data_IF_288010784654
#
_entry.id   IF_288010784654
#
_cell.length_a   1.000
_cell.length_b   1.000
_cell.length_c   1.000
_cell.angle_alpha   90.00
_cell.angle_beta   90.00
_cell.angle_gamma   90.00
#
_symmetry.space_group_name_H-M   'P 1'
#
loop_
_entity.id
_entity.type
_entity.pdbx_description
1 polymer ?
#
# COMPACT_ATOMS: atom_id res chain seq x y z
N UNK A 1 -59.37 -4.49 -8.50
CA UNK A 1 -58.01 -5.50 -8.34
C UNK A 1 -58.57 -6.46 -9.13
N UNK A 2 -57.89 -6.52 -10.23
CA UNK A 2 -57.83 -7.96 -11.05
C UNK A 2 -57.13 -8.98 -10.79
N UNK A 3 -58.27 -10.24 -10.68
CA UNK A 3 -57.50 -11.34 -10.17
C UNK A 3 -56.12 -11.77 -10.87
N UNK A 4 -55.25 -12.00 -10.23
CA UNK A 4 -53.69 -12.63 -11.30
C UNK A 4 -54.92 -13.98 -11.64
N UNK A 5 -54.16 -14.18 -13.48
CA UNK A 5 -54.42 -16.08 -13.34
C UNK A 5 -54.41 -16.81 -12.60
N UNK A 6 -54.94 -18.03 -12.43
CA UNK A 6 -54.99 -18.94 -11.66
C UNK A 6 -53.86 -19.54 -12.17
N UNK A 7 -53.16 -19.62 -13.36
CA UNK A 7 -51.55 -20.35 -14.20
C UNK A 7 -50.62 -19.27 -14.00
N UNK A 8 -50.83 -18.06 -13.80
CA UNK A 8 -49.44 -17.28 -13.13
C UNK A 8 -49.39 -17.31 -11.57
N UNK A 9 -50.70 -17.89 -10.85
CA UNK A 9 -50.11 -18.03 -9.29
C UNK A 9 -49.78 -19.91 -9.08
N UNK A 10 -50.21 -20.80 -9.66
CA UNK A 10 -49.61 -21.83 -9.87
C UNK A 10 -47.92 -22.15 -10.48
N UNK A 11 -47.72 -21.06 -11.86
CA UNK A 11 -46.32 -21.21 -11.93
C UNK A 11 -45.38 -20.34 -10.75
N UNK A 12 -45.83 -19.42 -10.21
CA UNK A 12 -44.86 -18.52 -9.53
C UNK A 12 -44.52 -19.67 -8.07
N UNK A 13 -45.56 -20.27 -7.31
CA UNK A 13 -45.67 -21.88 -6.17
C UNK A 13 -44.36 -22.43 -7.02
N UNK A 14 -45.05 -22.84 -8.51
CA UNK A 14 -43.92 -24.08 -8.73
C UNK A 14 -42.58 -23.75 -8.44
N UNK A 15 -42.07 -22.54 -9.24
CA UNK A 15 -41.15 -22.08 -9.33
C UNK A 15 -40.28 -22.21 -7.73
N UNK A 16 -41.34 -21.34 -7.31
CA UNK A 16 -40.68 -21.46 -5.47
C UNK A 16 -40.89 -22.49 -4.56
N UNK A 17 -41.49 -23.72 -5.16
CA UNK A 17 -41.54 -25.19 -4.99
C UNK A 17 -39.71 -25.51 -5.25
N UNK A 18 -39.31 -25.46 -6.67
CA UNK A 18 -38.59 -25.79 -7.35
C UNK A 18 -37.14 -25.33 -6.83
N UNK A 19 -37.28 -23.92 -6.27
CA UNK A 19 -36.38 -22.89 -6.06
C UNK A 19 -36.04 -23.84 -4.44
N UNK A 20 -37.11 -24.49 -3.47
CA UNK A 20 -36.83 -24.42 -2.23
C UNK A 20 -36.30 -26.18 -2.34
N UNK A 21 -36.89 -26.80 -3.24
CA UNK A 21 -36.20 -27.89 -3.34
C UNK A 21 -34.51 -28.36 -3.74
N UNK A 22 -34.52 -27.30 -4.71
CA UNK A 22 -32.89 -26.77 -5.09
C UNK A 22 -31.94 -26.79 -4.12
N UNK A 23 -32.81 -25.66 -3.12
CA UNK A 23 -32.16 -25.06 -1.96
C UNK A 23 -31.85 -26.06 -0.85
N UNK A 24 -33.31 -26.95 -0.97
CA UNK A 24 -33.18 -28.06 0.36
C UNK A 24 -32.18 -29.12 -0.34
N UNK A 25 -31.64 -29.33 -1.54
CA UNK A 25 -30.82 -30.34 -1.84
C UNK A 25 -29.20 -29.75 -1.93
N UNK A 26 -29.10 -28.82 -1.63
CA UNK A 26 -27.73 -27.79 -1.80
C UNK A 26 -27.41 -28.40 -0.26
N UNK A 27 -28.65 -27.82 0.45
CA UNK A 27 -28.28 -27.61 2.09
C UNK A 27 -28.19 -28.96 2.51
N UNK A 28 -28.62 -29.98 1.95
CA UNK A 28 -28.20 -31.30 2.50
C UNK A 28 -27.17 -32.27 1.72
N UNK A 29 -26.70 -31.36 0.59
CA UNK A 29 -25.47 -32.06 0.13
C UNK A 29 -24.31 -31.34 0.64
N UNK A 30 -24.56 -30.23 1.50
CA UNK A 30 -23.33 -29.78 2.41
C UNK A 30 -22.58 -30.82 3.10
N UNK A 31 -23.11 -31.76 3.94
CA UNK A 31 -22.24 -32.71 4.84
C UNK A 31 -21.34 -33.34 3.09
N UNK A 32 -22.13 -33.38 2.12
CA UNK A 32 -20.82 -34.34 0.80
C UNK A 32 -19.92 -33.87 -0.28
N UNK A 33 -19.70 -32.18 0.43
CA UNK A 33 -18.64 -31.53 -0.24
C UNK A 33 -17.22 -31.62 1.05
N UNK A 34 -17.32 -31.95 2.13
CA UNK A 34 -16.50 -32.90 3.07
C UNK A 34 -16.08 -33.80 2.19
N UNK A 35 -16.57 -34.36 1.93
CA UNK A 35 -16.29 -35.84 1.25
C UNK A 35 -15.24 -35.70 -0.23
N UNK A 36 -15.95 -34.61 -0.47
CA UNK A 36 -15.35 -34.01 -2.28
C UNK A 36 -14.11 -33.49 -1.94
N UNK A 37 -13.01 -33.19 -1.11
CA UNK A 37 -12.01 -32.84 -1.23
C UNK A 37 -10.77 -32.76 -2.25
N UNK A 38 -11.05 -34.32 -2.83
CA UNK A 38 -9.98 -34.28 -4.35
C UNK A 38 -10.56 -33.68 -5.56
N UNK A 39 -11.79 -33.63 -5.30
CA UNK A 39 -12.23 -33.41 -6.50
C UNK A 39 -12.09 -31.64 -6.28
N UNK A 40 -11.88 -31.29 -5.76
CA UNK A 40 -11.51 -29.73 -5.39
C UNK A 40 -10.52 -29.08 -5.38
N UNK A 41 -9.64 -30.10 -4.82
CA UNK A 41 -7.88 -29.92 -5.30
C UNK A 41 -8.26 -29.95 -6.40
N UNK A 42 -8.56 -30.86 -7.40
CA UNK A 42 -8.00 -31.20 -9.09
C UNK A 42 -8.48 -30.33 -9.68
N UNK A 43 -9.80 -29.53 -9.36
CA UNK A 43 -10.25 -27.92 -10.25
C UNK A 43 -9.72 -27.12 -9.72
N UNK A 44 -9.09 -27.09 -8.61
CA UNK A 44 -8.32 -25.53 -8.18
C UNK A 44 -6.99 -26.15 -8.81
N UNK A 45 -6.48 -26.88 -8.81
CA UNK A 45 -5.29 -26.96 -9.41
C UNK A 45 -5.13 -27.09 -11.12
N UNK A 46 -6.45 -27.33 -11.88
CA UNK A 46 -6.52 -26.96 -13.30
C UNK A 46 -6.82 -25.51 -13.23
N UNK A 47 -7.45 -25.00 -12.39
CA UNK A 47 -7.81 -23.27 -12.37
C UNK A 47 -6.20 -22.76 -12.25
N UNK A 48 -5.61 -22.95 -11.20
CA UNK A 48 -3.95 -22.22 -10.85
C UNK A 48 -2.92 -22.85 -12.11
N UNK A 49 -3.16 -23.60 -12.79
CA UNK A 49 -2.09 -24.63 -13.28
C UNK A 49 -0.86 -24.82 -12.08
N UNK A 50 -1.23 -25.50 -10.87
CA UNK A 50 -0.35 -25.96 -9.81
C UNK A 50 -1.16 -27.04 -9.23
N UNK A 51 -0.04 -27.15 -8.14
CA UNK A 51 -0.88 -28.81 -7.22
C UNK A 51 -1.20 -27.65 -6.07
N UNK A 52 -2.67 -27.90 -5.91
CA UNK A 52 -3.21 -27.35 -4.59
C UNK A 52 -3.36 -28.74 -3.49
N UNK A 53 -3.37 -28.64 -2.10
CA UNK A 53 -3.42 -29.42 -1.45
C UNK A 53 -4.33 -28.36 -0.64
N UNK A 54 -5.47 -29.03 0.22
CA UNK A 54 -5.88 -28.62 1.09
C UNK A 54 -6.48 -29.52 2.45
N UNK A 55 -6.21 -29.04 3.22
CA UNK A 55 -6.12 -29.81 4.54
C UNK A 55 -7.72 -30.53 4.86
N UNK A 56 -8.18 -29.42 5.16
CA UNK A 56 -9.77 -29.63 5.65
C UNK A 56 -10.47 -29.28 4.91
N UNK A 57 -12.08 -29.60 4.52
CA UNK A 57 -12.84 -28.21 3.78
C UNK A 57 -14.14 -28.79 4.53
N UNK A 58 -15.00 -27.84 4.88
CA UNK A 58 -16.65 -27.56 5.39
C UNK A 58 -17.21 -26.40 4.40
N UNK A 59 -18.65 -26.56 5.39
CA UNK A 59 -19.52 -25.92 4.62
C UNK A 59 -20.54 -25.35 5.56
N UNK A 60 -20.97 -24.56 5.74
CA UNK A 60 -22.20 -23.99 6.87
C UNK A 60 -23.01 -23.48 5.67
N UNK A 61 -24.00 -23.65 6.04
CA UNK A 61 -25.36 -22.45 5.92
C UNK A 61 -25.93 -21.33 6.85
N UNK A 62 -25.46 -19.92 6.68
CA UNK A 62 -25.75 -18.97 7.00
C UNK A 62 -27.12 -18.42 6.93
N UNK A 63 -28.54 -19.00 7.37
CA UNK A 63 -29.83 -18.27 6.45
C UNK A 63 -29.47 -19.37 4.91
N UNK A 64 -29.88 -17.78 4.07
CA UNK A 64 -29.58 -18.20 2.52
C UNK A 64 -28.63 -18.24 2.37
N UNK A 65 -27.15 -18.02 2.86
CA UNK A 65 -25.61 -18.06 2.39
C UNK A 65 -25.15 -18.91 2.91
N UNK A 66 -24.62 -19.67 1.72
CA UNK A 66 -23.20 -20.86 2.00
C UNK A 66 -21.94 -20.32 2.31
N UNK A 67 -21.54 -20.66 3.52
CA UNK A 67 -20.05 -20.96 3.90
C UNK A 67 -18.99 -21.51 3.70
N UNK A 68 -17.80 -21.16 2.29
CA UNK A 68 -17.16 -22.45 2.48
C UNK A 68 -15.68 -21.81 3.57
N UNK A 69 -15.27 -22.73 4.43
CA UNK A 69 -14.17 -23.22 4.79
C UNK A 69 -13.54 -24.09 4.28
N UNK A 70 -11.98 -23.57 3.88
CA UNK A 70 -10.78 -24.03 3.72
C UNK A 70 -9.68 -23.88 4.68
N UNK A 71 -9.34 -25.05 5.54
CA UNK A 71 -7.88 -24.97 5.77
C UNK A 71 -6.98 -25.78 5.78
N UNK A 72 -5.64 -25.15 5.96
CA UNK A 72 -4.31 -25.24 5.62
C UNK A 72 -4.31 -25.59 3.88
N UNK A 73 -4.35 -24.75 3.36
CA UNK A 73 -4.30 -24.47 2.03
C UNK A 73 -3.06 -24.46 1.37
N UNK A 74 -2.21 -25.14 0.54
CA UNK A 74 -0.96 -24.97 0.10
C UNK A 74 -1.04 -24.96 -1.60
N UNK A 75 -0.35 -24.04 -2.34
CA UNK A 75 -0.17 -24.48 -3.57
C UNK A 75 1.30 -24.69 -3.71
N UNK A 76 1.47 -25.90 -4.52
CA UNK A 76 3.00 -25.72 -4.34
C UNK A 76 3.24 -25.42 -6.39
N UNK A 77 4.92 -25.46 -6.48
CA UNK A 77 5.28 -25.68 -7.90
C UNK A 77 5.28 -27.15 -8.31
N UNK A 78 5.40 -27.58 -9.48
CA UNK A 78 6.40 -28.88 -9.93
C UNK A 78 7.08 -29.42 -9.67
N UNK A 79 8.08 -28.49 -8.49
CA UNK A 79 9.15 -29.54 -7.83
C UNK A 79 8.65 -29.37 -6.01
N UNK A 80 7.10 -29.45 -6.17
CA UNK A 80 6.52 -30.17 -5.14
C UNK A 80 6.82 -28.66 -3.62
N UNK A 81 7.75 -27.28 -4.17
CA UNK A 81 7.98 -26.35 -2.94
C UNK A 81 6.90 -25.71 -3.08
N UNK A 82 6.64 -25.17 -1.36
CA UNK A 82 5.30 -24.27 -1.26
C UNK A 82 5.24 -22.99 -2.15
N UNK A 83 4.67 -22.34 -2.79
CA UNK A 83 4.71 -21.11 -3.29
C UNK A 83 3.89 -20.23 -2.48
N UNK A 84 2.64 -20.24 -1.97
CA UNK A 84 1.64 -20.02 -1.44
C UNK A 84 0.95 -21.40 -0.42
N UNK A 85 0.72 -20.57 0.71
CA UNK A 85 0.11 -20.84 2.05
C UNK A 85 -1.06 -20.00 2.55
N UNK A 86 -2.19 -20.91 3.23
CA UNK A 86 -2.77 -20.22 4.17
C UNK A 86 -3.57 -21.16 4.96
N UNK A 87 -4.10 -20.80 6.23
CA UNK A 87 -4.30 -21.01 7.50
C UNK A 87 -5.98 -21.83 7.39
N UNK A 88 -6.57 -20.36 7.06
CA UNK A 88 -8.12 -20.48 6.19
C UNK A 88 -8.56 -19.70 5.61
N UNK A 89 -9.63 -20.14 4.61
CA UNK A 89 -9.95 -19.65 3.81
C UNK A 89 -11.35 -19.19 3.92
N UNK A 90 -11.94 -18.22 4.19
CA UNK A 90 -13.96 -18.45 4.05
C UNK A 90 -14.27 -17.70 2.72
N UNK A 91 -14.55 -18.41 1.83
CA UNK A 91 -15.48 -17.57 0.78
C UNK A 91 -16.89 -17.99 1.11
N UNK A 92 -17.99 -17.02 0.18
CA UNK A 92 -19.56 -16.85 0.76
C UNK A 92 -19.90 -16.86 -1.38
N UNK A 93 -20.07 -17.59 -1.30
CA UNK A 93 -20.44 -17.56 -3.29
C UNK A 93 -21.77 -17.09 -3.36
N UNK A 94 -22.24 -15.77 -4.02
CA UNK A 94 -23.40 -15.09 -4.36
C UNK A 94 -23.78 -16.09 -5.91
N UNK A 95 -24.51 -17.48 -4.38
CA UNK A 95 -25.38 -17.93 -5.74
C UNK A 95 -26.37 -17.63 -6.75
N UNK A 96 -26.78 -16.12 -6.32
CA UNK A 96 -28.06 -15.91 -7.09
C UNK A 96 -27.33 -15.37 -8.34
N UNK A 97 -26.33 -14.48 -8.14
CA UNK A 97 -25.60 -13.50 -9.17
C UNK A 97 -25.07 -14.76 -9.77
N UNK A 98 -24.24 -15.78 -9.41
CA UNK A 98 -23.78 -16.90 -9.68
C UNK A 98 -24.36 -17.39 -10.86
N UNK A 99 -25.84 -18.03 -10.62
CA UNK A 99 -26.56 -18.70 -11.65
C UNK A 99 -26.98 -17.62 -12.99
N UNK A 100 -27.46 -16.32 -12.53
CA UNK A 100 -27.85 -15.70 -14.00
C UNK A 100 -26.54 -15.13 -14.70
N UNK A 101 -25.14 -15.03 -14.03
CA UNK A 101 -24.09 -14.93 -14.87
C UNK A 101 -23.61 -16.16 -15.50
N UNK A 102 -23.96 -17.05 -15.04
CA UNK A 102 -22.91 -18.48 -14.77
C UNK A 102 -21.60 -18.52 -14.71
N UNK A 103 -20.99 -17.87 -13.78
CA UNK A 103 -19.80 -17.54 -13.27
C UNK A 103 -19.82 -17.44 -11.56
N UNK A 104 -18.98 -18.38 -10.95
CA UNK A 104 -18.84 -17.89 -9.83
C UNK A 104 -18.30 -16.29 -9.63
N UNK A 105 -19.76 -16.16 -8.80
CA UNK A 105 -19.68 -14.78 -8.26
C UNK A 105 -19.46 -14.68 -6.28
N UNK A 106 -18.46 -14.45 -5.46
CA UNK A 106 -17.87 -14.36 -4.56
C UNK A 106 -18.74 -12.74 -3.91
N UNK A 107 -19.82 -13.15 -2.54
CA UNK A 107 -20.24 -11.81 -1.36
C UNK A 107 -18.85 -11.61 -0.71
N UNK A 108 -17.50 -12.57 -0.20
CA UNK A 108 -16.95 -11.82 0.33
C UNK A 108 -16.22 -13.28 0.35
N UNK A 109 -14.63 -13.02 0.56
CA UNK A 109 -13.13 -13.59 0.13
C UNK A 109 -12.45 -13.26 1.48
N UNK A 110 -12.50 -14.66 3.08
CA UNK A 110 -11.60 -13.61 3.96
C UNK A 110 -10.37 -14.68 3.81
N UNK A 111 -9.28 -14.34 3.93
CA UNK A 111 -7.84 -15.60 4.10
C UNK A 111 -7.52 -15.31 5.59
N UNK A 112 -6.87 -15.90 6.11
CA UNK A 112 -6.40 -15.68 7.52
C UNK A 112 -4.83 -16.46 7.66
N UNK A 113 -3.86 -15.66 8.07
CA UNK A 113 -2.59 -16.45 7.96
C UNK A 113 -1.72 -17.20 6.65
N UNK A 114 -2.33 -16.12 5.80
CA UNK A 114 -1.26 -16.04 4.22
C UNK A 114 -0.03 -15.59 4.39
N UNK A 115 0.93 -16.48 3.57
CA UNK A 115 2.22 -16.30 3.32
C UNK A 115 2.24 -16.15 1.63
N UNK A 116 2.31 -14.82 1.70
CA UNK A 116 2.68 -14.58 0.03
C UNK A 116 4.18 -14.26 -0.33
N UNK A 117 4.92 -14.40 -1.53
CA UNK A 117 5.55 -13.42 -1.75
C UNK A 117 5.37 -12.67 -3.15
N UNK A 118 5.35 -11.16 -2.76
CA UNK A 118 4.90 -10.27 -4.06
C UNK A 118 6.09 -10.23 -4.18
N UNK A 119 6.75 -9.76 -5.76
CA UNK A 119 7.72 -9.24 -6.54
C UNK A 119 7.14 -8.42 -7.36
N UNK A 120 8.06 -6.95 -7.06
CA UNK A 120 7.73 -5.62 -7.96
C UNK A 120 9.14 -5.71 -8.94
N UNK A 121 8.32 -6.10 -10.46
CA UNK A 121 9.67 -6.21 -11.30
C UNK A 121 9.07 -4.63 -12.89
N UNK A 122 9.64 -3.88 -12.55
CA UNK A 122 9.68 -3.14 -14.10
C UNK A 122 8.06 -2.36 -13.75
N UNK A 123 7.74 -1.96 -12.69
CA UNK A 123 6.31 -1.23 -12.06
C UNK A 123 5.23 -1.95 -12.02
N UNK A 124 5.79 -3.40 -12.74
CA UNK A 124 3.88 -4.76 -11.92
C UNK A 124 4.48 -5.14 -10.69
N UNK A 125 3.35 -5.63 -10.17
CA UNK A 125 3.28 -6.12 -8.72
C UNK A 125 2.90 -7.67 -9.57
N UNK A 126 3.57 -8.87 -9.16
CA UNK A 126 3.18 -10.18 -9.01
C UNK A 126 3.25 -11.23 -7.82
N UNK A 127 2.09 -11.92 -7.80
CA UNK A 127 2.13 -12.64 -6.41
C UNK A 127 2.97 -13.99 -6.84
N UNK A 128 4.35 -14.60 -6.41
CA UNK A 128 4.96 -15.96 -6.60
C UNK A 128 3.96 -17.17 -6.41
N UNK A 129 3.94 -18.22 -7.68
CA UNK A 129 2.67 -18.46 -7.44
C UNK A 129 1.20 -18.57 -7.92
N UNK A 130 0.91 -17.31 -8.46
CA UNK A 130 -0.19 -16.87 -9.40
C UNK A 130 0.03 -16.89 -10.78
N UNK A 131 -0.21 -17.22 -11.48
CA UNK A 131 0.32 -17.15 -12.75
C UNK A 131 -0.93 -15.88 -13.67
N UNK A 132 -0.71 -14.51 -13.87
CA UNK A 132 -1.57 -13.82 -14.32
C UNK A 132 -2.43 -14.19 -15.40
N UNK A 133 -4.00 -15.10 -15.58
CA UNK A 133 -4.07 -15.40 -17.23
C UNK A 133 -4.49 -14.22 -17.35
N UNK A 134 -5.04 -14.58 -18.77
CA UNK A 134 -5.87 -13.52 -19.74
C UNK A 134 -7.04 -12.98 -19.32
N UNK A 135 -7.36 -13.64 -18.65
CA UNK A 135 -8.70 -13.75 -17.74
C UNK A 135 -8.62 -12.86 -15.94
N UNK A 136 -9.05 -12.21 -15.51
CA UNK A 136 -9.19 -12.31 -14.26
C UNK A 136 -9.42 -13.23 -13.41
N UNK A 137 -8.55 -14.08 -12.26
CA UNK A 137 -9.79 -15.11 -11.92
C UNK A 137 -10.24 -14.27 -10.57
N UNK A 138 -9.98 -13.31 -10.80
CA UNK A 138 -10.75 -12.17 -9.80
C UNK A 138 -11.29 -11.00 -10.43
N UNK A 139 -12.28 -10.57 -9.89
CA UNK A 139 -12.91 -9.77 -10.85
C UNK A 139 -13.67 -8.22 -9.94
N UNK A 140 -13.10 -7.59 -9.37
CA UNK A 140 -13.51 -6.78 -8.32
C UNK A 140 -15.03 -5.75 -8.56
N UNK A 141 -15.49 -6.04 -10.17
CA UNK A 141 -16.35 -5.31 -10.07
C UNK A 141 -17.66 -6.52 -10.02
N UNK A 142 -17.76 -7.71 -9.54
CA UNK A 142 -18.24 -8.58 -9.02
C UNK A 142 -18.26 -9.20 -7.42
N UNK A 143 -16.62 -9.32 -7.11
CA UNK A 143 -16.14 -10.01 -5.89
C UNK A 143 -16.30 -8.11 -4.86
N UNK A 144 -16.91 -8.28 -3.79
CA UNK A 144 -17.30 -6.86 -3.06
C UNK A 144 -16.43 -6.76 -2.00
N UNK A 145 -16.08 -7.78 -1.32
CA UNK A 145 -15.35 -7.85 -0.18
C UNK A 145 -14.10 -8.82 -0.10
N UNK A 146 -13.10 -8.24 -0.03
CA UNK A 146 -12.05 -9.42 -0.15
C UNK A 146 -10.73 -8.45 1.30
N UNK A 147 -10.80 -9.78 2.07
CA UNK A 147 -10.00 -9.22 3.37
C UNK A 147 -8.63 -10.41 3.86
N UNK A 148 -7.63 -9.84 3.91
CA UNK A 148 -6.80 -10.57 4.70
C UNK A 148 -6.31 -10.21 6.49
N UNK A 149 -6.22 -11.01 6.90
CA UNK A 149 -5.65 -11.48 8.21
C UNK A 149 -4.62 -11.94 8.75
N UNK A 150 -3.86 -11.47 9.59
CA UNK A 150 -2.93 -11.74 10.52
C UNK A 150 -1.82 -12.66 9.42
N UNK A 151 -1.49 -11.50 8.25
CA UNK A 151 -0.83 -12.47 7.04
C UNK A 151 0.54 -12.24 7.00
N UNK A 152 1.77 -12.84 6.27
CA UNK A 152 2.99 -12.39 6.52
C UNK A 152 3.04 -12.99 4.70
N UNK A 153 3.70 -10.88 4.21
CA UNK A 153 4.08 -10.49 3.32
C UNK A 153 5.62 -10.44 2.73
N UNK A 154 6.51 -11.59 2.29
CA UNK A 154 7.48 -11.51 1.55
C UNK A 154 7.74 -10.57 0.12
N UNK A 155 7.67 -9.04 0.16
CA UNK A 155 7.69 -8.08 -0.58
C UNK A 155 9.22 -7.73 -1.61
N UNK A 156 9.60 -8.78 -2.41
CA UNK A 156 10.79 -7.92 -2.94
C UNK A 156 10.83 -7.19 -4.04
N UNK A 157 11.29 -6.07 -3.90
CA UNK A 157 11.54 -5.26 -4.97
C UNK A 157 12.77 -4.85 -5.63
N UNK A 158 12.56 -5.45 -7.00
CA UNK A 158 13.97 -5.44 -7.87
C UNK A 158 14.07 -3.97 -8.54
N UNK A 159 13.25 -3.00 -8.62
CA UNK A 159 13.62 -1.71 -8.72
C UNK A 159 14.68 -1.00 -7.68
N UNK A 160 14.41 -1.13 -6.84
CA UNK A 160 14.67 -0.82 -5.26
C UNK A 160 15.82 -1.37 -4.66
N UNK A 161 16.29 -2.87 -5.17
CA UNK A 161 17.16 -4.22 -4.79
C UNK A 161 16.60 -4.13 -3.21
N UNK A 162 15.58 -4.39 -2.62
CA UNK A 162 14.95 -4.33 -1.51
C UNK A 162 13.96 -5.38 -1.23
N UNK A 163 14.04 -6.30 -0.11
CA UNK A 163 13.33 -7.02 0.15
C UNK A 163 12.76 -6.84 1.72
N UNK A 164 11.55 -6.90 1.82
CA UNK A 164 10.67 -6.74 2.78
C UNK A 164 9.93 -7.56 3.73
N UNK A 165 10.23 -8.32 5.19
CA UNK A 165 9.54 -9.57 5.23
C UNK A 165 8.30 -8.15 6.53
N UNK A 166 7.24 -8.64 6.08
CA UNK A 166 5.99 -8.00 6.62
C UNK A 166 5.34 -8.67 7.47
N UNK A 167 4.73 -8.83 8.39
CA UNK A 167 4.08 -9.69 9.86
C UNK A 167 2.60 -8.99 9.91
N UNK A 168 2.03 -9.51 10.23
CA UNK A 168 0.25 -9.27 10.75
C UNK A 168 -0.21 -8.33 10.03
N UNK A 169 0.29 -8.67 8.49
CA UNK A 169 -0.13 -7.72 7.58
C UNK A 169 -2.38 -8.19 7.81
N UNK A 170 -3.12 -6.99 7.84
CA UNK A 170 -4.62 -6.85 7.66
C UNK A 170 -4.92 -6.27 6.86
N UNK A 171 -5.46 -6.58 5.66
CA UNK A 171 -6.20 -5.93 3.98
C UNK A 171 -7.23 -6.68 4.07
N UNK A 172 -7.97 -5.43 3.91
CA UNK A 172 -9.12 -5.12 3.52
C UNK A 172 -9.43 -4.46 2.35
N UNK A 173 -10.28 -4.93 1.08
CA UNK A 173 -10.79 -4.83 -0.16
C UNK A 173 -12.23 -4.90 -0.60
N UNK A 174 -12.62 -3.17 -0.23
CA UNK A 174 -14.38 -3.33 -0.42
C UNK A 174 -14.15 -2.51 -1.92
N UNK A 175 -15.44 -3.36 -2.79
CA UNK A 175 -15.70 -2.87 -4.07
C UNK A 175 -17.12 -2.64 -4.36
N UNK A 176 -17.45 -1.72 -3.97
CA UNK A 176 -19.08 -1.03 -4.18
C UNK A 176 -19.30 -0.94 -5.65
N UNK A 177 -20.65 -0.60 -5.59
CA UNK A 177 -21.12 -0.07 -6.90
C UNK A 177 -20.96 1.06 -7.75
N UNK A 178 -19.44 1.57 -7.53
CA UNK A 178 -18.75 2.81 -8.12
C UNK A 178 -17.62 3.71 -7.12
N UNK A 179 -17.23 2.80 -6.43
CA UNK A 179 -16.06 2.80 -5.41
C UNK A 179 -15.52 1.69 -5.16
N UNK A 180 -14.08 1.63 -5.36
CA UNK A 180 -13.37 0.66 -4.40
C UNK A 180 -12.61 1.26 -3.17
N UNK A 181 -12.35 0.83 -2.00
CA UNK A 181 -11.69 1.43 -0.94
C UNK A 181 -10.51 0.21 -0.51
N UNK A 182 -9.32 0.51 -0.55
CA UNK A 182 -8.37 -0.29 -0.39
C UNK A 182 -7.84 -0.43 1.52
N UNK A 183 -7.96 -1.02 2.16
CA UNK A 183 -7.38 -0.81 3.73
C UNK A 183 -5.93 -1.55 3.62
N UNK A 184 -4.84 -1.33 4.04
CA UNK A 184 -3.44 -2.07 4.44
C UNK A 184 -3.20 -1.61 5.86
N UNK A 185 -3.18 -2.17 6.78
CA UNK A 185 -2.86 -2.29 8.00
C UNK A 185 -1.31 -3.07 8.28
N UNK A 186 -0.34 -2.61 8.60
CA UNK A 186 0.58 -3.67 9.03
C UNK A 186 1.39 -3.31 9.85
N UNK A 187 1.96 -4.26 10.56
CA UNK A 187 3.01 -4.21 11.50
C UNK A 187 4.89 -4.69 11.01
N UNK A 188 5.55 -3.67 11.66
CA UNK A 188 7.04 -4.26 11.38
C UNK A 188 7.20 -5.70 12.37
N UNK A 189 7.71 -6.38 11.60
CA UNK A 189 8.28 -7.51 11.84
C UNK A 189 9.25 -7.33 12.91
N UNK A 190 9.74 -7.53 14.71
CA UNK A 190 10.54 -6.83 14.98
C UNK A 190 10.05 -5.33 16.12
N UNK A 191 9.26 -4.10 15.69
CA UNK A 191 8.98 -3.41 16.31
C UNK A 191 7.24 -3.54 16.54
N UNK A 192 6.82 -4.08 17.88
CA UNK A 192 5.77 -3.94 17.44
C UNK A 192 4.99 -2.74 17.89
N UNK A 193 5.83 -1.75 18.64
CA UNK A 193 4.94 -0.14 18.20
C UNK A 193 5.00 0.72 17.07
N UNK A 194 5.70 -0.05 15.99
CA UNK A 194 6.18 0.24 15.01
C UNK A 194 4.54 0.06 13.99
N UNK A 195 3.64 0.61 13.34
CA UNK A 195 2.66 0.50 12.74
C UNK A 195 2.60 1.21 11.32
N UNK A 196 2.06 0.65 10.77
CA UNK A 196 1.99 1.28 9.25
C UNK A 196 0.58 1.18 8.78
N UNK A 197 -0.47 2.16 8.32
CA UNK A 197 -1.88 2.47 7.56
C UNK A 197 -1.47 2.66 6.55
N UNK A 198 -2.16 2.28 5.31
CA UNK A 198 -2.25 2.77 3.99
C UNK A 198 -3.60 2.25 3.82
N UNK A 199 -3.96 3.51 3.35
CA UNK A 199 -5.54 3.81 2.58
C UNK A 199 -5.67 4.16 1.28
N UNK A 200 -6.58 4.16 0.47
CA UNK A 200 -6.66 3.70 -0.67
C UNK A 200 -8.13 3.99 -1.98
N UNK A 201 -8.42 5.03 -2.17
CA UNK A 201 -10.03 4.98 -2.54
C UNK A 201 -10.18 5.55 -3.76
N UNK A 202 -10.62 4.78 -4.89
CA UNK A 202 -10.53 4.72 -5.87
C UNK A 202 -12.12 4.84 -6.38
N UNK A 203 -12.53 5.41 -7.95
CA UNK A 203 -13.43 5.86 -8.24
C UNK A 203 -14.45 4.63 -8.87
N UNK A 204 -13.05 3.71 -9.71
CA UNK A 204 -13.17 2.22 -9.78
C UNK A 204 -11.95 1.73 -10.25
N UNK A 205 -11.84 0.20 -9.72
CA UNK A 205 -11.12 -0.47 -10.00
C UNK A 205 -9.75 -0.37 -11.27
N UNK A 206 -9.00 -0.33 -11.21
CA UNK A 206 -8.41 0.36 -12.75
C UNK A 206 -7.66 -0.81 -13.60
N UNK A 207 -7.91 -0.95 -14.50
CA UNK A 207 -7.87 -2.12 -15.19
C UNK A 207 -5.78 -2.44 -15.53
N UNK A 208 -5.69 -0.40 -15.83
CA UNK A 208 -3.95 -0.53 -16.10
C UNK A 208 -3.43 0.67 -15.03
N UNK A 209 -2.44 0.98 -14.56
CA UNK A 209 -1.61 1.73 -13.60
C UNK A 209 -2.11 3.15 -14.21
N UNK A 210 -2.16 3.54 -15.71
CA UNK A 210 -2.57 5.07 -16.13
C UNK A 210 -3.73 5.23 -16.03
N UNK A 211 -4.79 4.42 -15.32
CA UNK A 211 -6.47 4.59 -15.27
C UNK A 211 -6.68 5.26 -13.69
N UNK A 212 -5.39 4.88 -12.99
CA UNK A 212 -5.48 4.74 -11.74
C UNK A 212 -6.44 6.65 -10.82
N UNK A 213 -7.30 7.06 -10.60
CA UNK A 213 -7.66 8.13 -10.17
C UNK A 213 -8.33 7.68 -8.56
N UNK A 214 -7.42 8.69 -7.93
CA UNK A 214 -8.50 8.63 -6.55
C UNK A 214 -7.66 9.21 -5.40
N UNK A 215 -7.89 8.94 -3.91
CA UNK A 215 -7.09 9.10 -2.78
C UNK A 215 -6.46 8.32 -2.34
N UNK A 216 -5.33 8.95 -1.70
CA UNK A 216 -4.96 8.39 -0.27
C UNK A 216 -4.51 8.85 0.76
N UNK A 217 -3.76 7.91 1.82
CA UNK A 217 -3.82 7.83 3.37
C UNK A 217 -2.94 6.82 3.51
N UNK A 218 -1.53 7.22 4.29
CA UNK A 218 -0.32 6.97 4.67
C UNK A 218 0.09 7.49 5.92
N UNK A 219 -0.39 6.45 6.93
CA UNK A 219 0.00 6.46 8.84
C UNK A 219 1.39 5.98 8.92
N UNK A 220 2.21 6.19 9.24
CA UNK A 220 3.40 5.54 10.00
C UNK A 220 4.03 6.29 11.53
N UNK A 221 3.79 5.28 12.20
CA UNK A 221 3.47 5.24 13.81
C UNK A 221 5.32 4.86 14.30
N UNK A 222 6.19 5.13 14.73
CA UNK A 222 7.07 4.97 15.42
C UNK A 222 8.18 4.02 14.92
N UNK A 223 8.71 4.28 13.47
CA UNK A 223 9.02 3.62 12.41
C UNK A 223 10.38 3.70 12.71
N UNK A 224 11.06 2.50 12.80
CA UNK A 224 12.71 2.94 12.81
C UNK A 224 13.17 3.53 11.67
N UNK A 225 14.48 4.40 11.77
CA UNK A 225 15.24 4.59 10.41
C UNK A 225 15.33 3.67 9.41
N UNK A 226 16.06 2.50 10.41
CA UNK A 226 16.73 1.06 9.89
C UNK A 226 15.62 0.86 8.64
N UNK A 227 14.41 0.73 9.30
CA UNK A 227 12.80 0.29 8.31
C UNK A 227 12.33 1.13 6.58
N UNK A 228 13.19 2.79 7.23
CA UNK A 228 12.44 3.48 5.86
C UNK A 228 13.60 2.84 4.42
N UNK A 229 12.89 3.85 3.27
CA UNK A 229 13.54 3.18 1.89
C UNK A 229 15.10 3.92 1.97
N UNK A 230 15.61 3.18 1.21
CA UNK A 230 17.23 3.32 1.09
C UNK A 230 17.56 4.65 0.94
N UNK A 231 16.71 5.78 0.48
CA UNK A 231 16.81 7.42 0.11
C UNK A 231 16.54 8.12 1.46
N UNK A 232 15.80 7.96 2.37
CA UNK A 232 15.89 8.15 3.58
C UNK A 232 16.68 7.71 4.39
N UNK A 233 17.43 6.31 4.45
CA UNK A 233 18.20 6.07 5.30
C UNK A 233 19.34 6.25 4.62
N UNK A 234 19.98 6.61 3.24
CA UNK A 234 20.79 7.52 3.17
C UNK A 234 21.07 8.77 3.76
N UNK A 235 19.82 9.37 4.67
CA UNK A 235 19.95 10.93 5.28
C UNK A 235 19.99 10.63 6.51
N UNK A 236 19.30 9.75 7.20
CA UNK A 236 18.67 9.42 8.32
C UNK A 236 19.19 7.92 9.27
N UNK A 237 20.59 7.80 9.65
CA UNK A 237 21.07 6.90 9.79
C UNK A 237 20.33 6.01 11.06
N UNK A 238 19.70 6.82 11.99
CA UNK A 238 19.13 6.44 13.43
C UNK A 238 18.10 6.92 13.51
N UNK A 239 16.79 6.69 14.63
CA UNK A 239 15.76 7.27 14.51
C UNK A 239 14.90 6.91 14.62
N UNK A 240 13.38 7.62 14.91
CA UNK A 240 12.16 6.93 15.15
C UNK A 240 11.31 7.74 14.08
N UNK A 241 11.03 7.61 13.61
CA UNK A 241 10.07 8.11 12.24
C UNK A 241 8.36 8.05 12.51
N UNK A 242 8.03 8.97 12.39
CA UNK A 242 6.38 9.63 12.40
C UNK A 242 5.91 10.20 11.38
N UNK A 243 4.56 9.67 10.58
CA UNK A 243 4.18 10.19 9.57
C UNK A 243 3.46 10.04 9.40
N UNK A 244 2.23 10.99 8.76
CA UNK A 244 1.13 11.10 7.77
C UNK A 244 0.87 11.72 6.54
N UNK A 245 0.47 11.17 5.67
CA UNK A 245 0.43 12.04 4.01
C UNK A 245 -1.47 11.48 4.02
N UNK A 246 -1.93 13.01 3.46
CA UNK A 246 -2.96 12.08 2.51
C UNK A 246 -2.77 13.05 1.34
N UNK A 247 -3.17 12.34 0.02
CA UNK A 247 -3.12 13.08 -1.05
C UNK A 247 -4.26 12.07 -2.37
N UNK A 248 -3.82 13.05 -3.52
CA UNK A 248 -4.21 12.18 -4.53
C UNK A 248 -3.47 11.62 -5.69
N UNK A 249 -3.76 10.60 -6.53
CA UNK A 249 -3.62 10.08 -8.22
C UNK A 249 -3.78 10.28 -9.19
N UNK A 250 -3.48 10.79 -10.04
CA UNK A 250 -3.85 10.88 -11.05
C UNK A 250 -3.16 10.73 -12.19
N UNK A 251 -3.59 9.80 -13.25
CA UNK A 251 -3.46 8.88 -14.30
C UNK A 251 -1.88 8.19 -13.75
N UNK A 252 -2.33 7.21 -12.53
CA UNK A 252 -0.91 6.53 -12.33
C UNK A 252 0.00 7.01 -11.51
N UNK A 253 0.01 8.47 -11.12
CA UNK A 253 0.90 8.92 -10.46
C UNK A 253 0.49 10.08 -9.27
N UNK A 254 1.56 9.93 -8.35
CA UNK A 254 0.51 11.27 -7.30
C UNK A 254 0.67 12.75 -7.88
N UNK A 255 -0.25 13.06 -7.81
CA UNK A 255 -0.77 14.43 -8.21
C UNK A 255 -0.61 15.62 -7.14
N UNK A 256 -0.78 14.84 -5.84
CA UNK A 256 -0.72 15.88 -5.05
C UNK A 256 -0.89 15.07 -3.14
N UNK A 257 0.41 15.62 -2.36
CA UNK A 257 0.31 15.07 -1.11
C UNK A 257 0.78 16.04 0.07
N UNK A 258 0.15 16.21 0.93
CA UNK A 258 -0.14 16.87 2.35
C UNK A 258 0.45 16.16 3.40
N UNK A 259 1.02 16.44 4.51
CA UNK A 259 0.81 15.43 5.33
C UNK A 259 2.02 16.20 6.40
N UNK A 260 2.53 15.93 7.62
CA UNK A 260 2.98 15.77 8.93
C UNK A 260 4.13 14.76 8.33
N UNK A 261 5.31 15.09 9.05
CA UNK A 261 6.93 14.20 9.10
C UNK A 261 7.49 14.67 10.69
N UNK A 262 7.64 13.40 11.09
CA UNK A 262 8.23 13.89 11.95
C UNK A 262 9.62 12.45 12.60
N UNK A 263 11.21 13.24 13.12
CA UNK A 263 11.85 12.02 14.02
C UNK A 263 12.26 12.41 14.84
N UNK A 264 11.90 11.23 15.96
CA UNK A 264 12.96 11.63 17.30
C UNK A 264 13.96 11.32 17.11
N UNK A 265 14.69 11.23 17.78
CA UNK A 265 16.41 10.99 18.33
C UNK A 265 17.18 10.81 16.75
N UNK A 266 17.07 11.91 15.76
CA UNK A 266 17.58 11.36 14.70
C UNK A 266 19.15 11.93 14.37
N UNK A 267 19.76 10.73 13.93
CA UNK A 267 21.17 10.87 13.77
C UNK A 267 20.99 10.96 12.09
N UNK A 268 21.47 12.36 11.06
CA UNK A 268 21.92 12.17 10.26
C UNK A 268 23.05 11.44 9.93
N UNK A 269 22.76 10.97 8.26
CA UNK A 269 24.17 10.06 8.15
C UNK A 269 25.57 10.86 8.07
N UNK A 270 25.56 12.33 7.80
CA UNK A 270 26.80 12.85 7.97
C UNK A 270 26.53 14.13 8.57
N UNK A 271 25.78 14.54 9.05
CA UNK A 271 25.27 15.19 10.46
C UNK A 271 25.24 15.38 11.66
N UNK A 272 24.62 16.44 12.51
CA UNK A 272 24.63 16.57 13.84
C UNK A 272 23.13 15.22 15.01
N UNK A 273 23.48 15.03 15.80
CA UNK A 273 22.14 14.47 16.04
C UNK A 273 21.54 15.58 16.58
N UNK A 274 20.32 15.10 16.25
CA UNK A 274 18.89 15.65 16.44
C UNK A 274 17.74 14.92 17.48
N UNK A 275 17.44 15.90 18.80
CA UNK A 275 16.12 15.41 19.64
C UNK A 275 14.98 14.88 18.58
N UNK A 276 14.75 15.92 17.93
CA UNK A 276 13.37 15.83 16.94
C UNK A 276 13.64 16.77 15.87
N UNK A 277 13.31 16.43 14.31
CA UNK A 277 13.26 17.33 13.40
C UNK A 277 11.65 16.89 12.90
N UNK A 278 10.37 18.01 13.04
CA UNK A 278 9.09 17.72 12.67
C UNK A 278 8.89 18.85 11.65
N UNK A 279 8.28 18.26 10.88
CA UNK A 279 7.69 19.17 9.51
C UNK A 279 6.11 19.30 9.29
N UNK A 280 5.45 20.06 8.49
CA UNK A 280 4.54 19.77 7.44
C UNK A 280 5.25 20.19 6.12
N UNK A 281 4.47 19.09 5.62
CA UNK A 281 4.71 19.45 4.03
C UNK A 281 3.68 19.57 2.78
N UNK A 282 3.84 20.07 1.78
CA UNK A 282 2.72 19.94 1.11
C UNK A 282 3.65 19.84 -0.53
N UNK A 283 3.37 18.31 -1.29
CA UNK A 283 4.10 18.43 -2.14
C UNK A 283 2.96 18.67 -3.81
N UNK A 284 3.30 18.85 -4.85
CA UNK A 284 2.09 18.69 -5.93
C UNK A 284 2.95 18.39 -7.32
N UNK A 285 2.93 17.92 -7.90
CA UNK A 285 3.21 17.58 -9.27
C UNK A 285 2.89 18.70 -10.65
N UNK A 286 3.76 19.39 -11.00
CA UNK A 286 3.44 20.60 -12.57
C UNK A 286 4.04 19.95 -13.29
N UNK A 287 3.80 20.65 -14.53
CA UNK A 287 3.66 20.44 -15.89
C UNK A 287 5.18 19.91 -16.02
N UNK A 288 6.08 20.56 -15.61
CA UNK A 288 7.59 20.18 -15.71
C UNK A 288 8.04 20.10 -14.32
N UNK A 289 8.00 19.30 -13.35
CA UNK A 289 8.32 18.37 -12.47
C UNK A 289 7.52 18.71 -11.42
N UNK A 290 8.09 19.33 -10.22
CA UNK A 290 6.85 19.11 -8.90
C UNK A 290 7.66 20.08 -7.94
N UNK A 291 6.81 20.57 -6.72
CA UNK A 291 6.83 21.90 -5.65
C UNK A 291 6.61 20.95 -4.38
N UNK A 292 7.81 21.25 -3.75
CA UNK A 292 7.34 20.75 -2.33
C UNK A 292 7.45 22.26 -1.18
N UNK A 293 6.72 22.54 -0.43
CA UNK A 293 6.33 23.60 0.38
C UNK A 293 6.80 22.80 1.84
N UNK A 294 7.53 23.48 2.55
CA UNK A 294 7.51 22.73 3.85
C UNK A 294 7.05 24.03 4.90
N UNK A 295 6.60 23.85 5.84
CA UNK A 295 6.16 24.68 7.12
C UNK A 295 6.11 24.18 8.33
N UNK A 296 6.40 25.32 9.50
CA UNK A 296 6.28 24.57 10.87
C UNK A 296 8.10 23.84 10.67
N UNK A 297 8.70 23.51 9.89
CA UNK A 297 10.44 22.77 10.65
C UNK A 297 10.72 23.61 11.75
N UNK A 298 10.65 22.48 12.77
CA UNK A 298 11.17 22.21 13.79
C UNK A 298 12.32 21.44 14.11
N UNK A 299 13.56 21.93 14.60
CA UNK A 299 13.94 21.36 14.64
C UNK A 299 15.04 21.62 16.45
N UNK A 300 14.89 20.30 17.08
CA UNK A 300 15.63 20.29 18.43
C UNK A 300 16.67 19.34 18.55
N UNK A 301 18.09 20.20 18.89
CA UNK A 301 18.95 19.54 19.72
C UNK A 301 19.44 19.89 20.88
N UNK A 302 20.28 18.99 21.05
CA UNK A 302 20.62 19.33 23.10
C UNK A 302 21.25 20.42 23.25
N UNK A 303 21.74 21.44 22.59
CA UNK A 303 22.28 22.60 22.65
C UNK A 303 20.98 23.83 22.49
N UNK A 304 19.57 23.59 21.15
CA UNK A 304 19.25 24.57 20.88
C UNK A 304 18.17 23.89 20.07
N UNK A 305 17.13 24.80 20.08
CA UNK A 305 15.48 24.21 19.39
C UNK A 305 15.57 25.78 18.50
N UNK A 306 15.08 25.24 17.03
CA UNK A 306 15.02 25.99 16.47
C UNK A 306 13.62 26.23 15.52
N UNK A 307 12.66 27.02 14.98
CA UNK A 307 11.53 26.98 13.97
C UNK A 307 11.72 27.71 12.86
N UNK A 308 11.46 26.95 11.63
CA UNK A 308 11.24 28.30 10.34
C UNK A 308 10.29 27.87 9.98
N UNK A 309 9.62 29.25 9.83
CA UNK A 309 8.19 29.15 9.12
C UNK A 309 8.13 29.20 7.75
N UNK A 310 8.61 28.78 7.25
CA UNK A 310 8.70 28.59 5.77
C UNK A 310 9.51 28.23 5.08
N UNK A 311 9.78 27.02 4.48
CA UNK A 311 10.61 26.63 3.36
C UNK A 311 10.35 26.07 2.14
N UNK A 312 10.78 26.20 0.81
CA UNK A 312 9.83 25.07 -0.12
C UNK A 312 11.63 24.88 -1.10
N UNK A 313 10.94 23.77 -1.93
CA UNK A 313 11.84 23.60 -3.19
C UNK A 313 11.07 23.13 -4.01
N UNK A 314 11.16 23.54 -5.52
CA UNK A 314 10.75 23.44 -6.78
C UNK A 314 12.00 23.14 -7.36
N UNK A 315 11.78 21.78 -7.92
CA UNK A 315 11.84 21.19 -8.94
C UNK A 315 11.36 21.35 -10.97
N UNK A 316 12.65 22.02 -11.44
CA UNK A 316 12.21 21.88 -12.59
C UNK A 316 12.58 21.27 -13.69
N UNK A 317 12.31 20.38 -14.43
CA UNK A 317 13.05 19.62 -15.60
C UNK A 317 13.34 20.45 -16.41
N UNK A 318 15.18 20.33 -17.04
CA UNK A 318 15.27 21.09 -18.02
C UNK A 318 15.14 20.38 -19.23
N UNK A 319 15.70 20.63 -20.40
CA UNK A 319 16.16 20.29 -21.49
C UNK A 319 17.05 19.37 -21.26
N UNK A 320 17.42 18.24 -21.94
CA UNK A 320 18.52 17.02 -21.95
C UNK A 320 19.27 16.58 -20.77
N UNK A 321 18.07 15.82 -19.67
CA UNK A 321 17.99 15.40 -18.16
C UNK A 321 18.62 15.79 -17.53
N UNK A 322 18.78 17.22 -17.44
CA UNK A 322 19.41 17.73 -16.43
C UNK A 322 17.81 18.71 -15.49
N UNK A 323 18.33 18.60 -14.15
CA UNK A 323 16.72 18.95 -13.41
C UNK A 323 17.97 20.41 -12.37
N UNK A 324 16.46 21.28 -12.65
CA UNK A 324 17.00 22.33 -11.50
C UNK A 324 16.21 22.58 -10.62
N UNK A 325 16.94 22.66 -9.60
CA UNK A 325 16.29 22.93 -8.31
C UNK A 325 16.07 24.78 -8.13
N UNK A 326 15.38 24.87 -7.12
CA UNK A 326 15.05 26.28 -6.81
C UNK A 326 14.48 26.06 -5.25
N UNK A 327 14.89 26.54 -4.37
CA UNK A 327 15.34 26.56 -2.89
C UNK A 327 14.43 27.76 -2.38
N UNK A 328 13.82 27.78 -0.95
CA UNK A 328 13.53 29.24 -0.63
C UNK A 328 13.66 28.85 1.05
N UNK A 329 13.56 29.88 2.16
CA UNK A 329 14.04 29.83 3.55
C UNK A 329 13.55 31.04 3.68
N UNK A 330 12.43 31.17 4.29
CA UNK A 330 12.31 32.48 5.49
C UNK A 330 12.48 32.28 6.87
N UNK A 331 12.29 33.28 7.57
CA UNK A 331 12.64 33.62 8.89
C UNK A 331 13.99 32.12 9.45
N UNK A 332 14.85 32.08 9.24
CA UNK A 332 15.90 31.39 9.42
C UNK A 332 16.80 31.98 10.26
N UNK A 333 17.53 31.63 11.23
CA UNK A 333 18.14 32.11 11.57
C UNK A 333 19.83 31.84 11.32
N UNK A 334 20.56 32.64 11.03
CA UNK A 334 22.16 31.59 10.14
C UNK A 334 23.05 30.26 11.17
N UNK A 335 23.05 30.66 12.63
CA UNK A 335 23.54 30.34 13.66
C UNK A 335 23.21 28.75 13.65
N UNK A 336 21.45 28.77 13.44
CA UNK A 336 20.61 27.82 13.54
C UNK A 336 20.72 26.78 12.05
N UNK A 337 20.88 27.52 11.26
CA UNK A 337 21.54 26.81 9.95
C UNK A 337 22.90 26.01 9.47
N UNK A 338 23.58 26.62 10.31
CA UNK A 338 24.82 26.28 10.43
C UNK A 338 25.59 25.41 11.24
N UNK A 339 24.47 25.10 12.54
CA UNK A 339 24.40 23.80 13.39
C UNK A 339 24.01 22.95 12.54
N UNK A 340 23.33 22.73 11.76
CA UNK A 340 22.90 21.82 10.78
C UNK A 340 24.09 21.42 9.67
N UNK A 341 24.77 21.82 9.56
CA UNK A 341 25.91 21.45 8.59
C UNK A 341 26.28 20.28 8.38
N UNK A 342 26.31 19.32 7.74
CA UNK A 342 27.08 18.21 7.65
C UNK A 342 28.47 18.41 8.07
N UNK A 343 28.97 17.41 8.81
CA UNK A 343 30.04 17.33 9.47
C UNK A 343 31.15 16.87 8.25
N UNK A 344 31.17 16.48 6.96
CA UNK A 344 31.30 15.96 5.63
C UNK A 344 32.47 17.56 4.79
N UNK A 345 33.53 16.11 4.44
CA UNK A 345 34.52 17.68 3.76
C UNK A 345 33.61 18.35 2.40
N UNK A 346 32.40 17.93 2.31
CA UNK A 346 31.24 19.06 0.93
C UNK A 346 31.08 20.25 1.47
N UNK A 347 31.05 20.37 3.22
CA UNK A 347 31.29 22.06 3.58
C UNK A 347 32.57 22.56 3.49
N UNK A 348 33.52 22.27 3.15
CA UNK A 348 35.20 22.81 2.67
C UNK A 348 35.17 24.32 2.38
N UNK A 349 34.40 24.47 1.36
CA UNK A 349 34.19 26.05 0.95
C UNK A 349 33.63 27.09 2.39
N UNK A 350 32.67 26.38 3.04
CA UNK A 350 31.68 27.32 4.13
C UNK A 350 33.03 27.11 5.43
N UNK A 351 33.90 26.25 5.25
CA UNK A 351 34.66 26.46 6.70
C UNK A 351 35.18 28.41 7.08
N UNK A 352 35.64 28.86 5.93
CA UNK A 352 36.19 30.02 6.56
C UNK A 352 34.94 31.43 6.74
N UNK A 353 33.35 30.64 6.45
CA UNK A 353 32.60 31.53 6.74
C UNK A 353 31.76 31.00 8.72
N UNK A 354 31.69 29.36 8.31
CA UNK A 354 32.07 28.91 10.11
C UNK A 354 32.68 29.45 11.22
N UNK A 355 34.07 29.36 10.73
CA UNK A 355 34.94 29.93 11.18
C UNK A 355 34.53 31.62 11.99
N UNK A 356 33.75 32.56 11.28
CA UNK A 356 33.58 33.88 11.60
C UNK A 356 32.76 33.94 12.54
N UNK A 357 31.89 32.63 12.63
CA UNK A 357 30.33 32.27 13.87
C UNK A 357 29.06 33.35 13.66
N UNK A 358 28.65 33.64 11.90
CA UNK A 358 27.91 34.63 11.98
C UNK A 358 26.43 34.16 12.44
N UNK A 359 25.99 35.05 12.67
CA UNK A 359 25.19 35.31 13.23
C UNK A 359 24.17 36.31 12.84
N UNK A 360 22.75 36.04 13.18
CA UNK A 360 21.38 37.11 12.53
C UNK A 360 20.49 36.05 11.89
N UNK A 361 19.12 37.39 11.23
CA UNK A 361 18.09 36.53 10.80
C UNK A 361 18.04 36.72 9.29
N UNK A 362 17.77 35.41 8.44
CA UNK A 362 17.93 35.28 7.41
C UNK A 362 16.50 35.84 7.11
N UNK A 363 15.97 36.17 6.11
CA UNK A 363 15.21 36.90 5.63
C UNK A 363 14.95 36.51 3.83
N UNK A 364 13.94 35.51 3.44
CA UNK A 364 14.00 35.37 2.43
C UNK A 364 15.38 34.97 1.24
N UNK A 365 15.71 33.71 1.86
CA UNK A 365 16.98 33.12 0.92
C UNK A 365 16.75 32.33 0.14
N UNK A 366 16.92 32.57 -1.07
CA UNK A 366 16.75 31.82 -2.35
C UNK A 366 18.05 31.15 -2.53
N UNK A 367 18.02 29.71 -2.54
CA UNK A 367 18.86 29.26 -3.46
C UNK A 367 18.50 28.36 -4.70
N UNK A 368 19.79 27.93 -5.81
CA UNK A 368 19.01 27.33 -6.57
C UNK A 368 20.64 26.70 -7.19
N UNK A 369 19.88 25.36 -7.68
CA UNK A 369 21.19 23.93 -8.08
C UNK A 369 20.87 23.55 -9.44
N UNK A 370 21.66 22.90 -10.35
CA UNK A 370 21.15 22.64 -11.08
C UNK A 370 21.90 20.92 -10.53
N UNK A 371 21.42 19.71 -11.17
CA UNK A 371 21.82 18.66 -11.01
C UNK A 371 21.82 17.54 -12.22
N UNK A 372 22.78 17.00 -12.51
CA UNK A 372 22.78 15.76 -13.97
C UNK A 372 23.12 14.51 -13.33
N UNK A 373 22.51 13.57 -13.61
CA UNK A 373 22.67 12.18 -13.24
C UNK A 373 22.91 12.27 -11.41
N UNK A 374 22.37 13.00 -10.44
CA UNK A 374 22.43 12.84 -9.07
C UNK A 374 24.04 13.68 -9.09
N UNK A 375 24.60 14.22 -9.44
CA UNK A 375 25.65 15.46 -9.39
C UNK A 375 25.42 16.29 -9.79
N UNK A 376 25.94 17.63 -8.50
CA UNK A 376 25.65 19.08 -8.39
C UNK A 376 26.48 19.30 -9.59
N UNK A 377 26.16 20.40 -10.79
CA UNK A 377 26.56 21.37 -11.97
C UNK A 377 27.16 22.48 -11.43
N UNK A 378 26.18 23.21 -10.61
CA UNK A 378 25.89 24.60 -10.29
C UNK A 378 25.41 24.56 -9.24
N UNK A 379 25.62 25.60 -8.27
CA UNK A 379 24.50 26.35 -7.55
C UNK A 379 25.00 27.95 -7.06
N UNK A 380 23.98 28.58 -6.52
CA UNK A 380 24.03 29.70 -6.14
C UNK A 380 23.10 30.40 -5.72
#
# INVERSE_FOLDING_TARGET
>A
MKALPARCLAAVLWLALLLTLVFAGIRLATPWLAGQRATIEKLASGALDRSVSIGAIDAAWGGLELNVRLRDVKVKNASGRVLLSFDEARATPDLMHSLVRRRLALVGLHVTGARLHVIRAHGELTVRGIRRRDRPAFDPHTERNVSLHDSQILWEDRQLDAAYRLKHVDATLDAGAGETRLRIRLSLANNRAARVVLGADWQRLPARRAEMRGTFYLQGEQLPASKLPASLRARVARGTASLQVRGSMENGAIARAVGTASVEDARLADGPQLERVGLKFGWRRQARGWRMRVKDLEVDSAERSWRARAAGLVSLAVRNGQIAYRGWLSDAKVEDLMALLPDSDSIDALRPLIARAPAGQLADMQLSARVENGQLLRYR
#
